data_IF_748306163679
#
_entry.id   IF_748306163679
#
_cell.length_a   1.000
_cell.length_b   1.000
_cell.length_c   1.000
_cell.angle_alpha   90.00
_cell.angle_beta   90.00
_cell.angle_gamma   90.00
#
_symmetry.space_group_name_H-M   'P 1'
#
loop_
_entity.id
_entity.type
_entity.pdbx_description
1 polymer ?
#
# COMPACT_ATOMS: atom_id res chain seq x y z
N UNK A 1 27.22 97.01 -9.51
CA UNK A 1 26.47 97.32 -10.77
C UNK A 1 25.90 95.96 -11.30
N UNK A 2 25.70 94.83 -10.70
CA UNK A 2 24.35 94.92 -10.30
C UNK A 2 23.36 94.63 -11.04
N UNK A 3 23.07 94.21 -12.25
CA UNK A 3 21.37 94.29 -12.37
C UNK A 3 21.00 92.38 -13.01
N UNK A 4 21.02 91.64 -12.07
CA UNK A 4 20.12 90.49 -12.19
C UNK A 4 18.81 90.54 -12.19
N UNK A 5 18.29 90.05 -13.01
CA UNK A 5 16.98 90.26 -13.58
C UNK A 5 16.20 89.80 -12.46
N UNK A 6 15.02 90.10 -12.18
CA UNK A 6 14.24 88.87 -10.98
C UNK A 6 13.85 87.87 -11.95
N UNK A 7 14.32 86.72 -11.34
CA UNK A 7 13.45 85.92 -11.55
C UNK A 7 12.28 85.79 -10.38
N UNK A 8 10.83 85.70 -11.79
CA UNK A 8 9.80 85.59 -10.90
C UNK A 8 10.16 84.20 -10.49
N UNK A 9 9.65 84.13 -8.52
CA UNK A 9 9.42 83.05 -8.23
C UNK A 9 8.70 81.85 -8.64
N UNK A 10 7.65 82.33 -9.08
CA UNK A 10 6.47 81.28 -10.03
C UNK A 10 6.85 81.05 -10.75
N UNK A 11 8.05 81.23 -11.45
CA UNK A 11 8.15 80.13 -12.64
C UNK A 11 9.09 78.88 -12.41
N UNK A 12 8.70 78.48 -10.97
CA UNK A 12 9.81 77.20 -10.73
C UNK A 12 9.05 76.09 -10.65
N UNK A 13 7.69 76.31 -10.48
CA UNK A 13 6.60 75.50 -10.38
C UNK A 13 6.41 74.69 -11.60
N UNK A 14 6.05 73.40 -11.53
CA UNK A 14 6.13 72.75 -13.20
C UNK A 14 4.97 72.47 -13.94
N UNK A 15 4.04 73.45 -13.49
CA UNK A 15 2.64 73.96 -14.35
C UNK A 15 2.88 75.07 -15.77
N UNK A 16 3.86 75.45 -15.97
CA UNK A 16 4.13 76.50 -16.81
C UNK A 16 5.32 75.71 -17.66
N UNK A 17 4.60 76.27 -19.29
CA UNK A 17 6.07 75.89 -20.14
C UNK A 17 7.21 77.05 -20.44
N UNK A 18 8.32 76.51 -20.44
CA UNK A 18 9.80 77.42 -20.13
C UNK A 18 10.56 77.17 -21.77
N UNK A 19 10.37 78.51 -22.19
CA UNK A 19 10.63 78.72 -23.61
C UNK A 19 11.38 80.26 -23.73
N UNK A 20 12.59 80.10 -23.82
CA UNK A 20 13.66 81.12 -24.07
C UNK A 20 13.28 82.42 -23.27
N UNK A 21 13.73 82.08 -21.66
CA UNK A 21 13.51 82.90 -20.23
C UNK A 21 12.41 83.39 -20.02
N UNK A 22 11.23 83.31 -21.02
CA UNK A 22 9.63 84.05 -20.66
C UNK A 22 9.05 82.51 -19.97
N UNK A 23 8.15 83.16 -18.89
CA UNK A 23 7.25 82.20 -18.54
C UNK A 23 6.21 82.53 -19.30
N UNK A 24 5.35 81.82 -20.65
CA UNK A 24 4.36 81.87 -21.33
C UNK A 24 2.72 81.64 -20.28
N UNK A 25 2.33 80.73 -20.32
CA UNK A 25 0.88 80.35 -20.01
C UNK A 25 0.85 78.83 -19.07
N UNK A 26 0.37 78.96 -18.86
CA UNK A 26 -0.17 77.73 -17.92
C UNK A 26 -0.73 76.29 -18.34
N UNK A 27 -0.24 75.16 -17.98
CA UNK A 27 -0.57 74.09 -19.22
C UNK A 27 -2.04 73.99 -18.86
N UNK A 28 -2.72 72.98 -19.94
CA UNK A 28 -4.28 72.81 -19.68
C UNK A 28 -4.50 72.48 -18.62
N UNK A 29 -6.00 72.85 -18.20
CA UNK A 29 -6.05 72.12 -16.69
C UNK A 29 -5.05 72.29 -15.29
N UNK A 30 -4.45 73.32 -15.38
CA UNK A 30 -3.65 73.34 -13.91
C UNK A 30 -4.19 75.55 -13.77
N UNK A 31 -4.48 75.20 -12.25
CA UNK A 31 -4.71 77.12 -12.11
C UNK A 31 -3.53 76.83 -10.69
N UNK A 32 -3.37 78.13 -11.01
CA UNK A 32 -2.33 78.79 -9.87
C UNK A 32 -3.26 79.41 -8.65
N UNK A 33 -2.81 78.85 -7.60
CA UNK A 33 -4.56 79.86 -6.44
C UNK A 33 -3.14 79.80 -5.25
N UNK A 34 -2.92 80.87 -4.76
CA UNK A 34 -1.94 81.37 -4.10
C UNK A 34 -0.76 80.71 -4.02
N UNK A 35 -0.10 80.93 -5.00
CA UNK A 35 1.47 80.07 -5.62
C UNK A 35 1.34 78.37 -5.21
N UNK A 36 0.70 77.87 -5.53
CA UNK A 36 0.50 76.43 -5.31
C UNK A 36 -0.21 76.08 -6.28
N UNK A 37 0.31 75.06 -7.19
CA UNK A 37 -0.23 74.43 -8.71
C UNK A 37 -1.47 73.60 -7.86
N UNK A 38 -2.69 73.63 -8.56
CA UNK A 38 -4.40 73.28 -8.39
C UNK A 38 -4.25 72.40 -9.95
N UNK A 39 -4.17 71.06 -9.73
CA UNK A 39 -4.93 70.57 -10.84
C UNK A 39 -6.70 69.85 -10.50
N UNK A 40 -7.04 70.48 -11.66
CA UNK A 40 -8.74 70.45 -11.63
C UNK A 40 -9.06 68.67 -12.34
N UNK A 41 -9.52 67.85 -11.77
CA UNK A 41 -9.93 66.34 -12.12
C UNK A 41 -11.39 66.49 -11.81
N UNK A 42 -12.07 66.36 -12.27
CA UNK A 42 -13.74 65.92 -12.54
C UNK A 42 -14.37 66.53 -11.77
N UNK A 43 -13.98 67.89 -11.00
CA UNK A 43 -15.00 68.48 -10.24
C UNK A 43 -14.97 68.61 -8.94
N UNK A 44 -13.44 68.27 -7.77
CA UNK A 44 -12.78 67.84 -7.06
C UNK A 44 -11.69 68.79 -7.14
N UNK A 45 -11.50 70.20 -6.05
CA UNK A 45 -9.96 70.34 -5.72
C UNK A 45 -9.22 69.43 -4.94
N UNK A 46 -8.23 69.02 -5.66
CA UNK A 46 -7.25 67.92 -4.81
C UNK A 46 -6.19 69.11 -4.65
N UNK A 47 -5.43 68.82 -3.68
CA UNK A 47 -4.24 69.77 -2.96
C UNK A 47 -3.46 68.91 -2.79
N UNK A 48 -2.86 67.73 -3.42
CA UNK A 48 -1.49 67.45 -2.90
C UNK A 48 -0.70 66.61 -4.32
N UNK A 49 0.63 66.60 -3.63
CA UNK A 49 1.50 66.93 -5.10
C UNK A 49 1.61 65.18 -5.91
N UNK A 50 1.04 64.44 -5.64
CA UNK A 50 0.96 62.87 -5.62
C UNK A 50 -0.70 62.27 -6.83
N UNK A 51 -0.25 62.69 -7.55
CA UNK A 51 -1.50 61.99 -8.64
C UNK A 51 -1.15 62.33 -10.20
N UNK A 52 -0.62 61.22 -10.83
CA UNK A 52 -0.35 60.75 -12.00
C UNK A 52 -0.93 60.01 -13.42
N UNK A 53 -2.35 59.99 -13.09
CA UNK A 53 -2.88 59.68 -13.83
C UNK A 53 -4.06 60.54 -14.75
N UNK A 54 -3.89 60.50 -16.14
CA UNK A 54 -5.02 62.16 -16.54
C UNK A 54 -5.85 60.88 -17.56
N UNK A 55 -7.10 61.23 -17.25
CA UNK A 55 -8.22 60.27 -18.41
C UNK A 55 -8.42 61.68 -19.75
N UNK A 56 -7.64 61.67 -20.17
CA UNK A 56 -7.99 62.67 -21.43
C UNK A 56 -7.22 61.76 -23.08
N UNK A 57 -7.15 60.42 -22.82
CA UNK A 57 -6.89 60.06 -23.91
C UNK A 57 -8.22 58.86 -24.03
N UNK A 58 -8.91 58.49 -24.74
CA UNK A 58 -10.03 57.54 -25.23
C UNK A 58 -9.41 56.32 -25.38
N UNK A 59 -8.58 55.58 -24.92
CA UNK A 59 -8.20 54.25 -24.57
C UNK A 59 -8.65 53.35 -23.36
N UNK A 60 -9.36 52.10 -23.39
CA UNK A 60 -9.69 51.26 -22.78
C UNK A 60 -9.16 50.75 -21.65
N UNK A 61 -8.02 51.01 -21.52
CA UNK A 61 -6.87 50.16 -20.49
C UNK A 61 -5.96 51.01 -19.48
N UNK A 62 -6.69 52.55 -19.40
CA UNK A 62 -5.79 53.23 -18.03
C UNK A 62 -6.91 53.05 -17.22
N UNK A 63 -6.56 52.18 -16.34
CA UNK A 63 -7.42 51.55 -15.31
C UNK A 63 -6.85 52.86 -14.08
N UNK A 64 -7.77 53.84 -13.91
CA UNK A 64 -7.27 55.15 -13.41
C UNK A 64 -9.01 55.38 -13.21
N UNK A 65 -8.60 55.38 -11.46
CA UNK A 65 -10.49 55.81 -10.59
C UNK A 65 -10.36 56.43 -10.25
N UNK A 66 -11.11 57.62 -10.77
CA UNK A 66 -10.87 58.88 -9.27
C UNK A 66 -9.29 59.33 -8.83
N UNK A 67 -8.56 59.10 -10.02
CA UNK A 67 -7.24 60.18 -10.07
C UNK A 67 -6.23 59.47 -9.28
N UNK A 68 -6.38 58.15 -9.24
CA UNK A 68 -5.23 57.09 -8.55
C UNK A 68 -5.79 55.92 -9.64
N UNK A 69 -4.81 55.45 -9.64
CA UNK A 69 -4.15 54.29 -10.33
C UNK A 69 -4.66 52.91 -9.92
N UNK A 70 -5.87 52.34 -10.05
CA UNK A 70 -6.17 51.19 -9.85
C UNK A 70 -4.64 49.82 -9.86
N UNK A 71 -4.49 50.18 -8.55
CA UNK A 71 -3.65 49.12 -7.72
C UNK A 71 -4.04 47.60 -8.32
N UNK A 72 -2.73 46.78 -8.65
CA UNK A 72 -3.81 44.94 -8.79
C UNK A 72 -4.35 44.56 -7.84
N UNK A 73 -4.79 43.72 -7.63
CA UNK A 73 -5.74 42.95 -6.41
C UNK A 73 -4.66 42.55 -5.79
N UNK A 74 -4.96 42.58 -4.08
CA UNK A 74 -3.98 42.66 -2.66
C UNK A 74 -2.98 43.92 -2.67
N UNK A 75 -2.55 44.59 -3.59
CA UNK A 75 -1.85 45.88 -3.30
C UNK A 75 -2.52 46.97 -2.16
N UNK A 76 -1.49 47.67 -1.88
CA UNK A 76 -2.19 48.93 -0.76
C UNK A 76 -1.23 50.25 -1.51
N UNK A 77 -0.53 50.32 -2.36
CA UNK A 77 0.47 51.36 -3.12
C UNK A 77 0.87 50.55 -4.49
N UNK A 78 0.95 51.16 -5.73
CA UNK A 78 1.24 51.34 -6.74
C UNK A 78 1.63 52.63 -7.26
N UNK A 79 3.00 53.07 -7.51
CA UNK A 79 3.11 54.10 -8.75
C UNK A 79 3.62 53.64 -10.21
N UNK A 80 3.79 55.18 -10.78
CA UNK A 80 2.90 55.42 -12.05
C UNK A 80 3.52 54.00 -13.03
N UNK A 81 4.05 53.09 -12.77
CA UNK A 81 5.12 52.02 -14.00
C UNK A 81 3.97 50.30 -13.49
N UNK A 82 2.87 50.49 -12.69
CA UNK A 82 2.72 49.16 -12.19
C UNK A 82 3.48 48.93 -10.81
N UNK A 83 4.88 48.86 -10.37
CA UNK A 83 5.51 48.83 -9.75
C UNK A 83 4.70 49.22 -8.19
N UNK A 84 4.63 47.86 -7.46
CA UNK A 84 3.83 47.89 -6.45
C UNK A 84 4.99 47.85 -5.39
N UNK A 85 4.80 48.94 -4.22
CA UNK A 85 5.86 49.03 -3.16
C UNK A 85 5.27 48.20 -2.31
N UNK A 86 3.68 48.05 -1.76
CA UNK A 86 3.19 46.91 -0.58
C UNK A 86 2.00 46.76 -0.59
N UNK A 87 2.39 45.56 -0.47
CA UNK A 87 1.03 44.86 -0.56
C UNK A 87 0.68 44.35 0.93
N UNK A 88 -1.02 43.85 0.85
CA UNK A 88 -1.92 43.97 1.84
C UNK A 88 -1.32 42.47 2.70
N UNK A 89 -1.46 43.31 4.08
CA UNK A 89 -1.01 41.69 4.96
C UNK A 89 -1.44 40.25 4.58
N UNK A 90 -0.57 39.63 4.69
CA UNK A 90 -0.70 38.11 3.99
C UNK A 90 -0.13 37.89 3.15
N UNK A 91 0.30 39.43 2.00
CA UNK A 91 0.62 39.09 0.77
C UNK A 91 2.51 39.36 0.83
N UNK A 92 2.92 39.07 -0.29
CA UNK A 92 4.69 39.28 -0.65
C UNK A 92 4.53 39.62 -1.53
N UNK A 93 5.69 40.53 -1.92
CA UNK A 93 5.99 40.98 -3.71
C UNK A 93 7.04 40.04 -3.85
N UNK A 94 6.28 39.36 -5.14
CA UNK A 94 6.83 37.98 -5.95
C UNK A 94 7.21 38.58 -7.31
N UNK A 95 7.21 38.91 -8.10
CA UNK A 95 8.09 39.35 -9.43
C UNK A 95 6.74 40.22 -9.88
N UNK A 96 6.72 41.42 -8.86
CA UNK A 96 6.10 42.41 -9.53
C UNK A 96 4.45 42.77 -9.35
N UNK A 97 4.10 41.10 -8.51
CA UNK A 97 2.69 40.93 -7.95
C UNK A 97 2.72 40.68 -6.34
N UNK A 98 1.76 41.21 -5.73
CA UNK A 98 1.13 40.61 -4.33
C UNK A 98 0.84 38.95 -4.65
N UNK A 99 1.62 38.06 -4.36
CA UNK A 99 1.00 36.82 -4.17
C UNK A 99 0.91 36.52 -2.89
N UNK A 100 -0.08 35.41 -2.21
CA UNK A 100 0.33 34.76 -1.07
C UNK A 100 1.19 33.35 -1.00
N UNK A 101 1.69 33.22 0.22
CA UNK A 101 2.59 32.12 0.11
C UNK A 101 2.25 31.06 1.12
N UNK A 102 1.68 29.89 0.60
CA UNK A 102 1.01 28.99 1.55
C UNK A 102 2.45 28.17 2.45
N UNK A 103 1.93 28.27 3.60
CA UNK A 103 2.62 27.53 5.01
C UNK A 103 3.95 28.52 5.51
N UNK A 104 3.06 30.10 5.13
CA UNK A 104 3.74 31.06 6.53
C UNK A 104 3.07 31.55 7.18
N UNK A 105 1.98 30.59 7.85
CA UNK A 105 1.08 30.35 9.20
C UNK A 105 0.63 31.91 9.09
N UNK A 106 -0.19 32.73 7.86
CA UNK A 106 -0.85 33.81 7.10
C UNK A 106 -1.67 33.37 6.84
N UNK A 107 -3.02 33.20 7.25
CA UNK A 107 -4.13 32.93 6.19
C UNK A 107 -4.48 34.48 5.21
N UNK A 108 -4.19 34.06 4.54
CA UNK A 108 -4.15 35.42 3.81
C UNK A 108 -5.59 35.75 3.20
N UNK A 109 -6.72 36.44 2.61
CA UNK A 109 -7.63 36.96 1.92
C UNK A 109 -8.07 35.68 0.90
N UNK A 110 -6.78 35.30 -0.37
CA UNK A 110 -7.03 34.49 -1.30
C UNK A 110 -7.13 32.77 -0.57
N UNK A 111 -6.21 32.27 0.64
CA UNK A 111 -6.40 31.15 0.74
C UNK A 111 -7.59 30.89 2.57
N UNK A 112 -7.71 29.44 2.36
CA UNK A 112 -8.58 29.18 3.05
C UNK A 112 -8.65 28.24 4.40
N UNK A 113 -6.80 28.00 4.46
CA UNK A 113 -5.83 27.53 5.43
C UNK A 113 -4.55 27.85 5.13
N UNK A 114 -3.75 27.60 6.44
CA UNK A 114 -2.43 27.64 6.49
C UNK A 114 -1.84 26.90 7.63
N UNK A 115 -0.81 25.84 7.34
CA UNK A 115 -0.10 24.41 8.16
C UNK A 115 1.04 24.55 8.28
N UNK A 116 1.59 25.92 8.09
CA UNK A 116 3.28 25.94 7.95
C UNK A 116 4.13 24.92 6.98
N UNK A 117 3.47 24.03 6.19
CA UNK A 117 4.05 23.34 5.38
C UNK A 117 3.20 23.02 3.91
N UNK A 118 3.46 22.01 3.23
CA UNK A 118 3.13 21.98 1.77
C UNK A 118 2.76 20.31 1.90
N UNK A 119 2.47 19.56 2.63
CA UNK A 119 1.88 18.29 2.79
C UNK A 119 0.26 17.90 2.64
N UNK A 120 0.32 16.79 1.61
CA UNK A 120 -0.97 16.33 1.36
C UNK A 120 -1.61 15.70 2.69
N UNK A 121 -2.72 16.10 3.01
CA UNK A 121 -3.92 15.16 3.72
C UNK A 121 -3.46 15.29 5.27
N UNK A 122 -3.07 16.66 5.32
CA UNK A 122 -2.69 16.71 6.90
C UNK A 122 -3.78 17.71 7.69
N UNK A 123 -4.28 18.32 6.87
CA UNK A 123 -5.43 19.56 7.35
C UNK A 123 -5.23 20.72 6.25
N UNK A 124 -4.03 21.23 5.40
CA UNK A 124 -4.15 22.64 4.41
C UNK A 124 -2.69 21.92 3.40
N UNK A 125 -3.35 21.49 1.79
CA UNK A 125 -2.58 21.44 1.20
C UNK A 125 -3.00 21.86 -0.35
N UNK A 126 -1.93 23.10 -0.34
CA UNK A 126 -1.63 24.46 -1.42
C UNK A 126 -3.37 25.44 -0.88
N UNK A 127 -2.82 25.40 0.05
CA UNK A 127 -3.60 26.80 1.12
C UNK A 127 -5.71 26.76 0.80
N UNK A 128 -5.65 25.28 0.60
CA UNK A 128 -7.63 24.70 0.49
C UNK A 128 -6.87 23.36 1.73
N UNK A 129 -8.54 23.26 2.35
CA UNK A 129 -8.49 22.67 3.28
C UNK A 129 -8.25 21.32 2.74
N UNK A 130 -6.93 20.28 3.25
CA UNK A 130 -6.84 18.98 2.76
C UNK A 130 -7.03 17.85 3.93
N UNK A 131 -8.24 17.09 3.23
CA UNK A 131 -9.29 15.92 4.14
C UNK A 131 -7.81 14.68 4.37
N UNK A 132 -7.32 14.16 5.96
CA UNK A 132 -6.80 12.87 5.83
C UNK A 132 -7.36 11.43 5.25
N UNK A 133 -6.24 10.99 4.63
CA UNK A 133 -6.83 9.44 4.27
C UNK A 133 -7.66 8.81 5.32
N UNK A 134 -8.51 7.85 4.60
CA UNK A 134 -9.52 6.76 4.95
C UNK A 134 -10.68 7.90 6.25
N UNK A 135 -10.35 9.35 6.02
CA UNK A 135 -11.34 10.02 6.14
C UNK A 135 -12.94 10.13 5.40
N UNK A 136 -14.08 9.39 6.41
CA UNK A 136 -15.43 9.63 5.76
C UNK A 136 -16.20 10.71 6.02
N UNK A 137 -15.74 11.83 6.92
CA UNK A 137 -16.32 12.89 7.28
C UNK A 137 -15.26 13.91 7.76
N UNK A 138 -15.36 15.23 6.42
CA UNK A 138 -13.90 16.06 6.90
C UNK A 138 -14.94 18.06 6.49
N UNK A 139 -14.37 18.23 7.80
CA UNK A 139 -15.20 19.77 7.56
C UNK A 139 -13.27 20.68 7.87
N UNK A 140 -13.60 21.51 7.06
CA UNK A 140 -12.19 22.62 7.07
C UNK A 140 -10.88 22.03 7.53
N UNK A 141 -10.67 20.88 6.89
CA UNK A 141 -9.53 19.98 7.18
C UNK A 141 -9.41 19.49 8.22
N UNK A 142 -10.69 19.27 9.31
CA UNK A 142 -10.45 18.25 10.43
C UNK A 142 -11.97 17.29 9.93
N UNK A 143 -11.28 15.83 10.14
CA UNK A 143 -11.61 14.49 10.28
C UNK A 143 -12.68 14.32 11.17
N UNK A 144 -13.58 14.26 10.86
CA UNK A 144 -15.13 14.12 12.27
C UNK A 144 -15.37 12.16 12.21
N UNK A 145 -15.02 11.82 11.18
CA UNK A 145 -15.23 10.09 11.74
C UNK A 145 -14.91 9.57 10.29
N UNK A 146 -13.99 8.36 10.54
CA UNK A 146 -13.21 7.61 9.57
C UNK A 146 -13.82 6.51 9.11
N UNK A 147 -13.18 6.08 8.09
CA UNK A 147 -13.55 4.43 7.77
C UNK A 147 -13.20 3.72 8.61
N UNK A 148 -14.67 2.51 8.26
CA UNK A 148 -14.31 1.02 9.04
C UNK A 148 -12.97 0.63 8.89
N UNK A 149 -12.62 0.18 10.15
CA UNK A 149 -11.45 -0.48 10.42
C UNK A 149 -9.93 0.36 10.97
N UNK A 150 -10.90 2.50 10.65
CA UNK A 150 -9.88 3.10 11.61
C UNK A 150 -10.48 3.90 12.21
N UNK A 151 -10.04 4.37 13.31
CA UNK A 151 -9.63 5.04 14.39
C UNK A 151 -9.00 6.17 14.36
N UNK A 152 -10.03 7.30 14.89
CA UNK A 152 -9.53 8.55 14.58
C UNK A 152 -8.62 9.05 16.08
N UNK A 153 -7.22 9.60 15.45
CA UNK A 153 -6.15 9.93 16.44
C UNK A 153 -5.47 11.09 15.73
N UNK A 154 -5.75 12.13 16.47
CA UNK A 154 -4.93 13.51 16.17
C UNK A 154 -5.19 13.83 15.03
N UNK A 155 -6.50 13.88 14.54
CA UNK A 155 -7.03 14.25 13.30
C UNK A 155 -6.83 13.40 12.03
N UNK A 156 -6.20 11.83 12.30
CA UNK A 156 -5.57 10.97 11.61
C UNK A 156 -6.48 9.69 11.60
N UNK A 157 -6.86 9.47 10.43
CA UNK A 157 -7.02 7.68 11.04
C UNK A 157 -6.15 6.93 10.80
N UNK A 158 -5.77 6.16 12.13
CA UNK A 158 -5.15 5.24 12.12
C UNK A 158 -5.92 3.90 12.15
N UNK A 159 -4.82 2.70 11.34
CA UNK A 159 -5.39 1.32 11.64
C UNK A 159 -5.38 0.58 13.10
N UNK A 160 -6.62 0.16 13.28
CA UNK A 160 -6.64 -0.64 14.40
C UNK A 160 -6.63 -2.10 14.78
N UNK A 161 -5.65 -2.70 15.25
CA UNK A 161 -5.36 -4.18 14.72
C UNK A 161 -6.34 -4.94 16.02
N UNK A 162 -7.34 -5.74 15.69
CA UNK A 162 -7.83 -6.87 16.26
C UNK A 162 -9.43 -6.34 16.71
N UNK A 163 -9.91 -5.36 15.53
CA UNK A 163 -11.00 -4.91 15.37
C UNK A 163 -11.91 -5.21 14.48
N UNK A 164 -11.79 -6.82 14.12
CA UNK A 164 -12.36 -7.76 13.47
C UNK A 164 -12.48 -7.16 11.78
N UNK A 165 -12.40 -5.93 11.19
CA UNK A 165 -12.02 -5.23 9.94
C UNK A 165 -10.98 -5.39 9.25
N UNK A 166 -10.28 -6.09 8.60
CA UNK A 166 -9.20 -6.10 7.97
C UNK A 166 -9.09 -5.23 6.79
N UNK A 167 -8.30 -3.88 6.84
CA UNK A 167 -7.97 -3.13 6.42
C UNK A 167 -6.85 -3.63 5.38
N UNK A 168 -6.25 -1.98 4.36
CA UNK A 168 -5.67 -2.53 3.73
C UNK A 168 -4.04 -2.89 3.71
N UNK A 169 -3.70 -2.44 4.70
CA UNK A 169 -2.52 -2.46 5.10
C UNK A 169 -1.64 -4.15 6.34
N UNK A 170 -3.42 -4.00 6.64
CA UNK A 170 -2.93 -5.65 7.93
C UNK A 170 -3.45 -6.91 6.80
N UNK A 171 -2.12 -7.41 7.47
CA UNK A 171 -2.30 -9.36 6.29
C UNK A 171 -3.36 -9.77 6.84
N UNK A 172 -3.87 -9.79 8.39
CA UNK A 172 -4.92 -10.08 9.25
C UNK A 172 -5.80 -9.52 10.10
N UNK A 173 -6.96 -9.98 9.96
CA UNK A 173 -7.37 -8.89 10.99
C UNK A 173 -8.74 -10.10 11.94
N UNK A 174 -8.20 -11.07 12.89
CA UNK A 174 -9.10 -12.09 13.58
C UNK A 174 -10.21 -11.56 14.60
N UNK A 175 -10.05 -10.12 14.99
CA UNK A 175 -10.99 -9.57 15.96
C UNK A 175 -10.53 -9.72 17.16
N UNK A 176 -9.59 -9.70 17.63
CA UNK A 176 -8.60 -9.72 18.68
C UNK A 176 -7.10 -9.56 18.23
N UNK A 177 -6.22 -9.46 20.15
CA UNK A 177 -4.65 -9.21 20.13
C UNK A 177 -3.99 -10.32 20.45
N UNK A 178 -4.94 -11.50 20.47
CA UNK A 178 -4.18 -13.02 20.90
C UNK A 178 -3.11 -13.43 20.20
N UNK A 179 -1.87 -13.88 20.56
CA UNK A 179 -1.22 -15.38 19.93
C UNK A 179 -1.50 -15.98 19.92
N UNK A 180 -0.70 -17.08 18.83
CA UNK A 180 -1.24 -18.01 18.49
C UNK A 180 -2.33 -18.67 17.68
N UNK A 181 -3.31 -17.54 17.49
CA UNK A 181 -4.36 -17.92 16.80
C UNK A 181 -4.68 -17.78 15.12
N UNK A 182 -3.16 -17.29 14.77
CA UNK A 182 -3.11 -16.88 13.50
C UNK A 182 -3.13 -16.03 12.75
N UNK A 183 -3.13 -14.42 13.99
CA UNK A 183 -3.33 -13.53 13.65
C UNK A 183 -2.41 -12.31 14.52
N UNK A 184 -1.54 -12.09 14.29
CA UNK A 184 -0.50 -11.32 15.44
C UNK A 184 -1.05 -9.80 16.15
N UNK A 185 -0.80 -9.41 17.13
CA UNK A 185 -1.01 -8.22 17.60
C UNK A 185 -0.46 -6.95 16.97
N UNK A 186 -0.27 -7.50 16.03
CA UNK A 186 0.01 -6.20 15.06
C UNK A 186 -0.06 -6.64 13.74
N UNK A 187 -1.34 -7.30 13.11
CA UNK A 187 -1.71 -7.79 12.47
C UNK A 187 -1.46 -8.50 11.25
N UNK A 188 -0.10 -9.08 11.58
CA UNK A 188 0.66 -9.97 10.97
C UNK A 188 0.01 -11.04 10.65
N UNK A 189 0.49 -12.09 9.79
CA UNK A 189 0.17 -13.77 9.46
C UNK A 189 1.04 -14.05 10.27
N UNK A 190 0.79 -15.41 11.49
CA UNK A 190 1.67 -15.80 12.30
C UNK A 190 2.30 -17.09 11.32
N UNK A 191 3.75 -17.63 11.81
CA UNK A 191 4.30 -18.72 10.86
C UNK A 191 3.33 -19.80 11.01
N UNK A 192 3.40 -20.87 10.44
CA UNK A 192 2.54 -21.79 9.73
C UNK A 192 1.04 -21.59 10.07
N UNK A 193 0.63 -20.59 9.76
CA UNK A 193 -0.68 -20.17 9.47
C UNK A 193 -1.36 -19.44 7.85
N UNK A 194 -2.63 -19.83 7.65
CA UNK A 194 -3.17 -19.13 6.91
C UNK A 194 -3.99 -18.79 7.27
N UNK A 195 -4.66 -17.08 6.94
CA UNK A 195 -5.75 -16.39 6.72
C UNK A 195 -6.55 -15.85 5.71
N UNK A 196 -8.06 -16.34 5.67
CA UNK A 196 -8.78 -15.68 4.48
C UNK A 196 -9.77 -14.56 4.89
N UNK A 197 -9.79 -13.95 4.33
CA UNK A 197 -11.14 -12.94 4.48
C UNK A 197 -12.18 -12.68 3.23
N UNK A 198 -13.13 -12.72 3.90
CA UNK A 198 -14.50 -12.67 3.03
C UNK A 198 -14.58 -10.94 3.22
N UNK A 199 -14.22 -9.91 1.79
CA UNK A 199 -14.68 -8.85 1.50
C UNK A 199 -14.17 -7.93 3.11
N UNK A 200 -13.42 -7.83 2.99
CA UNK A 200 -12.76 -6.79 4.09
C UNK A 200 -13.49 -6.83 5.72
N UNK A 201 -13.74 -8.33 5.85
CA UNK A 201 -14.20 -8.69 7.03
C UNK A 201 -13.12 -9.27 7.87
N UNK A 202 -13.75 -9.84 9.23
CA UNK A 202 -12.48 -10.58 10.11
C UNK A 202 -12.07 -11.72 9.43
N UNK A 203 -10.63 -11.61 9.60
CA UNK A 203 -9.88 -12.97 8.97
C UNK A 203 -10.23 -14.27 10.24
N UNK A 204 -10.61 -15.38 9.07
CA UNK A 204 -10.72 -16.56 9.71
C UNK A 204 -9.04 -17.48 9.35
N UNK A 205 -8.48 -17.72 10.32
CA UNK A 205 -7.02 -18.47 10.46
C UNK A 205 -7.62 -19.52 10.63
N UNK A 206 -6.27 -20.71 10.13
CA UNK A 206 -6.32 -21.77 10.38
C UNK A 206 -4.95 -22.61 10.71
N UNK A 207 -4.46 -23.11 10.98
CA UNK A 207 -3.30 -23.38 10.85
C UNK A 207 -3.03 -24.34 9.58
N UNK A 208 -1.72 -24.34 9.01
CA UNK A 208 -0.92 -25.23 7.71
C UNK A 208 0.05 -25.81 8.48
N UNK A 209 -0.61 -27.44 8.02
CA UNK A 209 0.92 -28.41 8.93
C UNK A 209 0.99 -29.40 7.64
N UNK A 210 2.54 -29.92 8.23
CA UNK A 210 3.37 -30.63 6.80
C UNK A 210 2.03 -31.75 6.68
N UNK A 211 2.50 -32.20 5.60
CA UNK A 211 1.91 -33.45 5.35
C UNK A 211 2.63 -34.92 5.42
N UNK A 212 2.48 -35.53 5.98
CA UNK A 212 2.75 -36.74 6.66
C UNK A 212 2.66 -38.04 5.55
N UNK A 213 3.46 -39.30 5.55
CA UNK A 213 2.92 -40.37 5.25
C UNK A 213 2.09 -41.55 6.42
N UNK A 214 1.77 -42.20 6.30
CA UNK A 214 1.41 -43.71 7.26
C UNK A 214 1.62 -44.83 6.60
N UNK A 215 2.26 -45.51 7.69
CA UNK A 215 1.80 -47.26 6.91
C UNK A 215 1.06 -47.79 7.82
N UNK A 216 0.19 -48.26 7.32
CA UNK A 216 -0.90 -49.19 7.93
C UNK A 216 -0.78 -50.81 7.37
N UNK A 217 -0.32 -51.59 8.54
CA UNK A 217 -0.65 -53.21 8.24
C UNK A 217 -2.14 -53.44 8.03
N UNK A 218 -2.99 -54.33 7.17
CA UNK A 218 -4.35 -54.30 6.75
C UNK A 218 -4.39 -55.73 7.82
N UNK A 219 -4.18 -56.37 6.71
CA UNK A 219 -4.43 -58.20 6.98
C UNK A 219 -3.11 -59.12 6.62
N UNK A 220 -3.68 -60.46 6.86
CA UNK A 220 -2.51 -61.29 6.27
C UNK A 220 -3.49 -62.33 6.00
N UNK A 221 -3.05 -63.27 5.42
CA UNK A 221 -3.02 -64.59 5.04
C UNK A 221 -1.76 -65.45 5.53
N UNK A 222 -2.02 -67.15 5.07
CA UNK A 222 -0.70 -67.97 5.36
C UNK A 222 0.48 -67.22 5.25
N UNK A 223 0.38 -66.63 3.39
CA UNK A 223 1.58 -66.35 2.90
C UNK A 223 2.18 -65.44 2.24
N UNK A 224 0.90 -64.54 2.60
CA UNK A 224 0.81 -62.76 2.12
C UNK A 224 0.05 -62.07 3.03
N UNK A 225 1.49 -60.85 3.20
CA UNK A 225 0.98 -59.39 3.72
C UNK A 225 0.17 -58.53 3.55
N UNK A 226 -0.46 -57.57 3.70
CA UNK A 226 -1.19 -56.28 2.91
C UNK A 226 -0.64 -55.26 3.81
N UNK A 227 -0.34 -54.57 3.30
CA UNK A 227 -0.19 -52.81 3.70
C UNK A 227 -0.03 -51.56 3.18
N UNK A 228 -1.13 -50.85 3.26
CA UNK A 228 -1.44 -49.48 2.76
C UNK A 228 -0.52 -48.77 3.14
N UNK A 229 -0.05 -47.73 2.15
CA UNK A 229 0.56 -46.25 1.88
C UNK A 229 -0.67 -45.18 2.22
N UNK A 230 -0.25 -44.20 2.96
CA UNK A 230 -1.82 -43.45 2.98
C UNK A 230 -0.99 -41.71 3.79
N UNK A 231 -1.32 -40.88 2.31
CA UNK A 231 -1.17 -39.25 2.76
C UNK A 231 -1.92 -38.83 3.76
N UNK A 232 -1.35 -38.01 4.76
CA UNK A 232 -2.32 -37.14 5.59
C UNK A 232 -3.48 -36.16 5.18
N UNK A 233 -2.70 -35.93 3.88
CA UNK A 233 -3.08 -34.39 3.06
C UNK A 233 -2.91 -35.32 1.74
N UNK A 234 -3.89 -34.28 0.80
CA UNK A 234 -3.33 -34.19 -0.77
C UNK A 234 -2.02 -33.47 -1.17
N UNK A 235 -1.48 -34.08 -1.70
CA UNK A 235 -0.18 -33.61 -2.19
C UNK A 235 0.30 -33.74 -3.83
N UNK A 236 1.29 -33.12 -3.94
CA UNK A 236 1.44 -32.68 -5.44
C UNK A 236 3.04 -32.93 -5.75
N UNK A 237 3.93 -32.94 -6.99
CA UNK A 237 4.95 -33.20 -7.39
C UNK A 237 5.64 -31.82 -7.50
N UNK A 238 6.62 -31.42 -7.18
CA UNK A 238 7.79 -29.97 -7.33
C UNK A 238 8.00 -29.99 -8.68
N UNK A 239 8.50 -31.45 -9.52
CA UNK A 239 8.61 -31.61 -11.03
C UNK A 239 7.66 -32.29 -11.59
N UNK A 240 7.63 -32.43 -13.42
CA UNK A 240 7.00 -33.32 -13.76
C UNK A 240 7.68 -34.35 -14.63
N UNK A 241 9.23 -34.56 -14.04
CA UNK A 241 10.29 -35.74 -14.51
C UNK A 241 10.47 -36.83 -13.81
N UNK A 242 9.74 -36.71 -12.47
CA UNK A 242 9.34 -38.25 -11.73
C UNK A 242 8.25 -38.15 -11.18
N UNK A 243 8.30 -39.60 -10.74
CA UNK A 243 6.59 -40.05 -9.98
C UNK A 243 7.11 -40.59 -8.76
N UNK A 244 6.41 -41.11 -8.39
CA UNK A 244 6.33 -41.64 -6.64
C UNK A 244 6.88 -42.85 -7.07
N UNK A 245 5.70 -43.53 -8.04
CA UNK A 245 6.01 -45.01 -8.31
C UNK A 245 7.51 -45.46 -8.66
N UNK A 246 8.40 -44.69 -9.41
CA UNK A 246 9.82 -45.04 -9.74
C UNK A 246 11.25 -44.82 -8.81
N UNK A 247 10.27 -43.97 -8.01
CA UNK A 247 11.44 -43.24 -6.57
C UNK A 247 10.80 -44.38 -5.15
N UNK A 248 9.60 -44.96 -5.32
CA UNK A 248 9.58 -46.15 -4.17
C UNK A 248 10.44 -47.24 -4.38
N UNK A 249 11.61 -47.48 -2.98
CA UNK A 249 12.13 -48.34 -3.03
C UNK A 249 11.55 -49.03 -1.36
N UNK A 250 11.39 -50.62 -2.25
CA UNK A 250 11.15 -50.75 -0.82
C UNK A 250 11.72 -52.14 -0.55
N UNK A 251 12.09 -53.06 0.66
CA UNK A 251 12.55 -53.92 1.16
C UNK A 251 12.20 -54.31 2.33
N UNK A 252 12.34 -55.75 2.82
CA UNK A 252 12.32 -56.72 4.20
C UNK A 252 13.44 -56.49 4.73
N UNK A 253 13.95 -56.18 6.11
CA UNK A 253 15.13 -55.97 6.53
C UNK A 253 15.23 -56.77 7.58
N UNK A 254 16.70 -57.66 7.44
CA UNK A 254 16.89 -58.93 7.37
C UNK A 254 16.21 -60.26 6.90
N UNK A 255 16.26 -60.18 5.75
CA UNK A 255 15.51 -61.39 5.08
C UNK A 255 16.28 -60.77 3.42
N UNK A 256 16.57 -62.37 2.82
CA UNK A 256 17.21 -61.97 1.93
C UNK A 256 15.61 -61.70 0.68
N UNK A 257 16.12 -61.31 -0.57
CA UNK A 257 15.28 -60.65 -1.43
C UNK A 257 14.69 -61.89 -2.11
N UNK A 258 15.73 -63.20 -2.44
CA UNK A 258 15.06 -64.32 -3.01
C UNK A 258 13.82 -65.25 -1.90
N UNK A 259 13.48 -64.37 -0.69
CA UNK A 259 12.60 -65.30 0.37
C UNK A 259 11.24 -64.59 -0.27
N UNK A 260 10.88 -63.44 -0.47
CA UNK A 260 9.83 -62.84 -0.44
C UNK A 260 9.57 -62.00 -1.82
N UNK A 261 8.10 -62.10 -1.84
CA UNK A 261 7.71 -60.67 -3.20
C UNK A 261 7.19 -59.90 -2.92
N UNK A 262 7.29 -58.50 -3.32
CA UNK A 262 6.54 -57.48 -3.02
C UNK A 262 6.31 -57.20 -4.44
N UNK A 263 4.80 -57.25 -4.73
CA UNK A 263 3.97 -56.17 -5.29
C UNK A 263 2.87 -55.03 -4.82
N UNK A 264 2.47 -54.14 -5.67
CA UNK A 264 1.91 -53.45 -5.21
C UNK A 264 0.88 -52.45 -6.30
N UNK A 265 -0.23 -52.49 -5.80
CA UNK A 265 -1.46 -51.28 -6.42
C UNK A 265 -1.64 -49.97 -6.37
N UNK A 266 -1.60 -49.34 -7.57
CA UNK A 266 -1.43 -47.50 -7.19
C UNK A 266 -3.16 -47.67 -7.44
N UNK A 267 -3.71 -46.93 -5.93
CA UNK A 267 -4.74 -46.76 -5.54
C UNK A 267 -5.02 -45.34 -6.52
N UNK A 268 -4.12 -44.37 -5.58
CA UNK A 268 -4.13 -42.82 -5.84
C UNK A 268 -2.70 -42.65 -6.44
N UNK A 269 -2.10 -41.44 -6.85
CA UNK A 269 -0.79 -41.06 -6.91
C UNK A 269 -0.75 -39.60 -7.38
N UNK A 270 -0.25 -39.08 -6.57
CA UNK A 270 -0.22 -37.26 -6.96
C UNK A 270 0.63 -37.31 -8.07
N UNK A 271 0.23 -35.64 -8.80
CA UNK A 271 0.93 -35.57 -10.22
C UNK A 271 1.37 -33.93 -10.17
N UNK A 272 1.91 -33.85 -11.26
CA UNK A 272 2.90 -32.45 -11.00
C UNK A 272 1.25 -31.35 -10.65
N UNK A 273 0.17 -31.59 -11.94
CA UNK A 273 -0.67 -30.52 -12.02
C UNK A 273 -1.72 -30.05 -11.00
N UNK A 274 -1.90 -31.55 -10.80
CA UNK A 274 -3.21 -31.58 -9.58
C UNK A 274 -2.89 -32.23 -8.23
N UNK A 275 -2.94 -31.91 -7.14
CA UNK A 275 -2.83 -32.60 -5.78
C UNK A 275 -3.79 -33.40 -5.59
N UNK A 276 -2.88 -34.93 -5.51
CA UNK A 276 -4.17 -36.23 -5.08
C UNK A 276 -3.21 -36.75 -3.82
N UNK A 277 -4.11 -37.70 -3.45
CA UNK A 277 -3.44 -38.12 -1.93
C UNK A 277 -2.82 -39.69 -3.12
N UNK A 278 -1.62 -40.27 -1.54
CA UNK A 278 -0.95 -40.93 -1.77
C UNK A 278 -1.61 -42.61 -1.76
N UNK A 279 -2.09 -43.57 -2.36
CA UNK A 279 -2.45 -44.50 -1.80
C UNK A 279 -2.08 -45.98 -2.87
N UNK A 280 -1.23 -46.75 -2.13
CA UNK A 280 -0.34 -47.41 -2.35
C UNK A 280 -0.83 -48.88 -1.54
N UNK A 281 -1.26 -49.78 -2.25
CA UNK A 281 -1.71 -51.35 -1.45
C UNK A 281 -0.55 -52.39 -1.40
N UNK A 282 0.10 -52.67 -0.98
CA UNK A 282 1.13 -53.34 -1.09
C UNK A 282 0.92 -54.34 -0.65
N UNK A 283 1.59 -55.75 -1.35
CA UNK A 283 1.11 -57.27 -1.15
C UNK A 283 2.71 -57.80 -1.27
N UNK A 284 3.06 -58.28 0.17
CA UNK A 284 3.83 -59.41 0.62
C UNK A 284 3.92 -60.68 0.96
N UNK A 285 4.21 -61.42 -0.47
CA UNK A 285 4.20 -62.54 -0.51
C UNK A 285 5.79 -63.55 -0.03
N UNK A 286 5.49 -64.10 1.18
CA UNK A 286 6.55 -65.24 1.38
C UNK A 286 6.54 -66.47 0.88
N UNK A 287 8.25 -66.45 0.38
CA UNK A 287 8.65 -68.18 -0.50
C UNK A 287 8.83 -68.93 0.45
N UNK A 288 9.34 -69.02 1.80
CA UNK A 288 10.04 -69.82 2.90
C UNK A 288 9.19 -69.28 3.81
N UNK A 289 9.55 -70.15 5.04
CA UNK A 289 8.88 -69.82 6.60
C UNK A 289 10.12 -68.85 7.26
N UNK A 290 9.75 -67.69 7.61
CA UNK A 290 10.73 -67.31 8.34
C UNK A 290 10.40 -67.08 9.86
N UNK A 291 11.09 -66.99 10.56
CA UNK A 291 11.52 -67.24 12.20
C UNK A 291 12.34 -65.41 12.69
N UNK A 292 11.86 -65.05 12.20
CA UNK A 292 13.40 -63.84 12.61
C UNK A 292 12.33 -62.59 12.70
N UNK A 293 12.61 -60.85 12.80
CA UNK A 293 12.03 -59.83 13.11
C UNK A 293 12.29 -59.32 11.40
N UNK A 294 10.62 -59.09 11.12
CA UNK A 294 10.51 -58.49 9.82
C UNK A 294 10.30 -57.18 10.06
N UNK A 295 10.71 -56.55 9.23
CA UNK A 295 10.38 -55.05 9.03
C UNK A 295 10.04 -54.72 7.85
N UNK A 296 8.87 -54.16 7.07
CA UNK A 296 8.60 -53.44 5.95
C UNK A 296 9.59 -51.78 5.74
N UNK A 297 10.36 -51.85 5.30
CA UNK A 297 10.79 -50.35 4.82
C UNK A 297 10.93 -49.91 3.47
N UNK A 298 10.23 -48.51 3.57
CA UNK A 298 10.19 -47.66 2.07
C UNK A 298 10.59 -46.55 2.72
N UNK A 299 11.27 -46.35 1.22
CA UNK A 299 12.27 -45.46 1.15
C UNK A 299 11.73 -44.03 -0.55
N UNK A 300 11.91 -43.17 -0.64
CA UNK A 300 11.51 -42.11 -1.74
C UNK A 300 12.62 -41.06 -1.65
N UNK A 301 12.85 -40.58 -2.48
CA UNK A 301 13.74 -39.68 -2.59
C UNK A 301 12.94 -38.47 -3.80
N UNK A 302 12.05 -37.85 -3.43
CA UNK A 302 11.16 -36.63 -4.25
C UNK A 302 10.44 -35.80 -3.17
N UNK A 303 10.11 -35.05 -4.10
CA UNK A 303 10.02 -33.33 -2.85
C UNK A 303 8.16 -33.61 -3.09
N UNK A 304 7.30 -33.93 -2.73
CA UNK A 304 6.13 -33.67 -2.40
C UNK A 304 5.39 -32.36 -1.48
N UNK A 305 4.53 -31.70 -2.17
CA UNK A 305 4.43 -30.29 -1.41
C UNK A 305 3.12 -30.44 -1.09
N UNK A 306 2.14 -30.21 -0.29
CA UNK A 306 0.58 -29.94 -0.03
C UNK A 306 -0.10 -28.42 -1.03
N UNK A 307 -1.41 -28.36 -1.14
CA UNK A 307 -1.69 -27.57 -1.67
C UNK A 307 -1.30 -26.11 -0.80
N UNK A 308 -0.48 -25.73 0.32
CA UNK A 308 -0.10 -24.46 0.85
C UNK A 308 1.68 -24.83 0.93
N UNK A 309 2.43 -25.88 0.11
CA UNK A 309 3.77 -25.88 -0.38
C UNK A 309 4.58 -26.62 0.90
N UNK A 310 3.95 -26.68 1.24
CA UNK A 310 4.77 -27.41 2.79
C UNK A 310 4.99 -28.64 2.41
N UNK A 311 6.19 -29.13 2.49
CA UNK A 311 6.86 -30.75 2.04
C UNK A 311 6.36 -31.37 3.00
N UNK A 312 6.51 -32.73 2.28
CA UNK A 312 6.63 -34.35 3.24
C UNK A 312 8.21 -34.10 3.82
N UNK A 313 8.38 -33.94 5.07
CA UNK A 313 9.65 -33.81 5.63
C UNK A 313 10.72 -35.01 5.80
N UNK A 314 9.39 -36.43 5.90
CA UNK A 314 9.95 -37.74 6.39
C UNK A 314 10.27 -38.23 5.00
N UNK A 315 11.38 -39.34 4.67
CA UNK A 315 11.24 -39.49 3.17
C UNK A 315 11.23 -41.12 3.76
N UNK A 316 11.84 -41.89 4.40
CA UNK A 316 12.16 -43.32 5.47
C UNK A 316 10.56 -43.37 6.30
N UNK A 317 10.03 -44.58 5.96
CA UNK A 317 9.18 -45.21 6.61
C UNK A 317 9.03 -46.77 6.98
N UNK A 318 8.95 -47.13 8.34
CA UNK A 318 9.08 -48.55 8.55
C UNK A 318 8.09 -48.98 9.40
N UNK A 319 7.30 -50.14 9.50
CA UNK A 319 6.47 -51.07 10.11
C UNK A 319 6.62 -52.33 10.28
N UNK A 320 6.48 -52.89 11.46
CA UNK A 320 6.48 -54.53 11.69
C UNK A 320 6.07 -55.05 11.20
N UNK A 321 6.48 -56.33 10.55
CA UNK A 321 5.60 -57.48 9.98
C UNK A 321 5.41 -58.72 10.92
N UNK A 322 4.35 -59.32 10.73
CA UNK A 322 4.21 -61.11 11.51
C UNK A 322 5.14 -61.73 10.95
N UNK A 323 5.37 -62.85 11.09
CA UNK A 323 6.37 -63.88 10.63
C UNK A 323 5.01 -64.75 9.48
N UNK A 324 5.44 -65.25 8.53
CA UNK A 324 4.62 -66.09 7.96
C UNK A 324 4.46 -67.54 8.21
N UNK A 325 3.42 -68.29 7.80
CA UNK A 325 2.96 -69.31 7.93
C UNK A 325 3.30 -70.39 6.14
N UNK A 326 4.48 -70.85 5.55
CA UNK A 326 4.66 -71.30 4.39
C UNK A 326 5.22 -72.89 4.72
N UNK A 327 4.23 -73.76 4.32
CA UNK A 327 4.15 -75.01 4.05
C UNK A 327 5.37 -75.14 3.39
N UNK A 328 6.48 -75.96 3.85
CA UNK A 328 7.23 -76.72 2.89
C UNK A 328 6.50 -77.60 2.02
N UNK A 329 7.26 -78.06 1.04
CA UNK A 329 6.91 -79.33 -0.19
C UNK A 329 6.25 -80.34 0.90
N UNK A 330 7.49 -80.54 1.55
CA UNK A 330 6.88 -82.01 2.12
C UNK A 330 5.93 -82.18 3.07
N UNK A 331 5.27 -81.11 3.65
CA UNK A 331 4.10 -80.97 4.12
C UNK A 331 2.80 -80.50 3.60
N UNK A 332 3.32 -79.62 2.13
CA UNK A 332 2.12 -79.82 1.60
C UNK A 332 2.18 -81.22 0.24
N UNK A 333 2.55 -81.88 0.41
CA UNK A 333 2.63 -82.86 -0.18
C UNK A 333 2.20 -84.30 1.32
N UNK A 334 2.41 -84.26 2.20
CA UNK A 334 1.83 -84.69 3.76
C UNK A 334 -0.08 -84.41 3.29
N UNK A 335 -0.29 -83.06 3.33
CA UNK A 335 -1.68 -82.38 3.53
C UNK A 335 -2.31 -82.90 2.59
N UNK A 336 -1.73 -83.52 1.02
CA UNK A 336 -2.44 -83.73 0.14
C UNK A 336 -2.71 -85.26 0.60
N UNK A 337 -2.09 -86.50 0.84
CA UNK A 337 -1.79 -87.63 1.36
C UNK A 337 -2.72 -87.94 2.39
N UNK A 338 -3.26 -86.24 3.52
CA UNK A 338 -3.72 -87.15 4.36
C UNK A 338 -4.96 -86.39 4.49
N UNK A 339 -5.68 -86.75 3.55
CA UNK A 339 -7.57 -86.51 2.62
C UNK A 339 -8.34 -86.53 4.35
N UNK A 340 -8.28 -85.55 4.81
CA UNK A 340 -9.31 -85.75 6.09
C UNK A 340 -10.18 -84.22 5.72
N UNK A 341 -11.33 -84.31 5.08
CA UNK A 341 -12.54 -83.65 4.44
C UNK A 341 -12.25 -81.48 4.77
#
# INVERSE_FOLDING_TARGET
MTESLPINPHCLLKCFEFYYLLCITSLPDWNLINQQCIYECENEVVADFNEYCSDDNNENEDQCHSCKYQCQENCIDCLDELKIETCKFGFYLIDNKCLSICGDLIVASDEKCDDQNKEPFDGCFKCLYSCPLNCQGCIDGQCINCENGYFLENNKCQEQCGNGIKTQNEECDDGNLFIEDGCSEICQIEIFWKCINDQKERSWCFQIINPTVELQFLNTTFNKQFILITSSQQVRLTDNHHNLTQNLKTQIINVSRSDYIITFDVEAEPTFEEPNEIQYLFTIEYIKQLEVELIFHIQFNITLVNNYGLEILKKEYSIKLTNPIVLSKAQKDLSKNTGLF
#
